data_IF_357467584401
#
_entry.id   IF_357467584401
#
_cell.length_a   1.000
_cell.length_b   1.000
_cell.length_c   1.000
_cell.angle_alpha   90.00
_cell.angle_beta   90.00
_cell.angle_gamma   90.00
#
_symmetry.space_group_name_H-M   'P 1'
#
loop_
_entity.id
_entity.type
_entity.pdbx_description
1 polymer ?
#
# COMPACT_ATOMS: atom_id res chain seq x y z
N UNK A 1 -5.75 63.22 25.75
CA UNK A 1 -5.26 62.41 26.59
C UNK A 1 -4.73 61.35 25.36
N UNK A 2 -2.92 61.27 25.91
CA UNK A 2 -2.04 60.80 25.07
C UNK A 2 -2.78 58.88 24.74
N UNK A 3 -2.45 58.52 23.29
CA UNK A 3 -2.41 57.32 23.02
C UNK A 3 -1.27 56.78 23.85
N UNK A 4 -1.55 55.85 25.19
CA UNK A 4 -0.05 55.86 25.96
C UNK A 4 0.19 54.52 24.64
N UNK A 5 1.54 54.18 24.26
CA UNK A 5 2.18 53.09 23.21
C UNK A 5 3.26 52.80 24.54
N UNK A 6 3.01 51.81 24.54
CA UNK A 6 3.24 51.24 25.87
C UNK A 6 4.84 50.61 25.21
N UNK A 7 5.88 50.71 26.42
CA UNK A 7 7.10 50.91 25.20
C UNK A 7 7.49 49.41 25.15
N UNK A 8 8.35 49.00 24.04
CA UNK A 8 8.68 47.51 23.41
C UNK A 8 10.10 47.42 23.74
N UNK A 9 10.47 47.67 25.19
CA UNK A 9 11.97 47.55 26.13
C UNK A 9 11.98 46.29 27.03
N UNK A 10 11.95 45.16 26.76
CA UNK A 10 12.68 43.81 27.48
C UNK A 10 11.31 42.79 27.27
N UNK A 11 11.21 42.43 26.57
CA UNK A 11 10.31 40.84 26.70
C UNK A 11 11.96 40.59 27.07
N UNK A 12 11.22 39.73 28.86
CA UNK A 12 12.71 39.11 28.98
C UNK A 12 12.88 37.91 28.35
N UNK A 13 14.04 37.08 28.29
CA UNK A 13 14.89 35.87 28.09
C UNK A 13 13.37 35.17 28.19
N UNK A 14 12.73 34.69 29.41
CA UNK A 14 11.92 34.01 29.68
C UNK A 14 10.34 33.94 29.05
N UNK A 15 10.62 35.03 28.58
CA UNK A 15 9.18 35.54 27.99
C UNK A 15 9.33 34.81 26.89
N UNK A 16 10.62 35.19 25.99
CA UNK A 16 10.74 34.91 24.85
C UNK A 16 11.16 33.09 24.36
N UNK A 17 11.78 32.61 25.58
CA UNK A 17 11.72 31.43 25.49
C UNK A 17 10.59 30.35 25.78
N UNK A 18 9.60 31.26 26.83
CA UNK A 18 8.11 30.69 26.57
C UNK A 18 6.69 30.75 24.86
N UNK A 19 7.84 32.27 24.50
CA UNK A 19 6.74 31.87 23.33
C UNK A 19 7.66 30.94 22.20
N UNK A 20 8.84 30.46 22.24
CA UNK A 20 9.15 29.56 21.21
C UNK A 20 8.57 28.83 21.20
N UNK A 21 8.74 27.96 22.84
CA UNK A 21 8.20 27.18 23.03
C UNK A 21 6.85 26.63 22.36
N UNK A 22 5.76 27.49 22.65
CA UNK A 22 4.68 27.95 22.29
C UNK A 22 4.29 27.59 20.90
N UNK A 23 5.45 28.19 19.98
CA UNK A 23 5.06 27.74 18.61
C UNK A 23 5.63 26.77 18.26
N UNK A 24 7.01 26.16 18.69
CA UNK A 24 7.16 24.99 18.08
C UNK A 24 6.36 23.82 18.43
N UNK A 25 5.08 24.07 19.65
CA UNK A 25 4.12 23.09 20.16
C UNK A 25 3.07 23.30 19.29
N UNK A 26 2.84 24.32 18.84
CA UNK A 26 1.81 24.54 18.36
C UNK A 26 2.21 24.01 16.49
N UNK A 27 3.58 24.30 16.18
CA UNK A 27 3.97 23.55 14.69
C UNK A 27 3.75 22.01 14.66
N UNK A 28 4.30 21.45 15.62
CA UNK A 28 4.05 20.16 15.48
C UNK A 28 2.90 19.90 15.80
N UNK A 29 1.82 20.23 16.40
CA UNK A 29 0.47 19.70 16.36
C UNK A 29 -0.17 20.08 15.02
N UNK A 30 0.32 20.91 14.32
CA UNK A 30 -0.13 21.44 12.97
C UNK A 30 0.30 20.55 11.52
N UNK A 31 1.56 20.16 12.28
CA UNK A 31 2.28 19.31 11.21
C UNK A 31 1.55 18.02 11.19
N UNK A 32 1.78 17.06 12.69
CA UNK A 32 0.38 16.17 12.81
C UNK A 32 -1.06 16.32 12.13
N UNK A 33 -1.66 17.32 12.27
CA UNK A 33 -2.85 17.12 11.67
C UNK A 33 -2.64 17.36 10.07
N UNK A 34 -1.78 17.83 9.86
CA UNK A 34 -1.52 17.59 7.85
C UNK A 34 -1.06 16.09 7.37
N UNK A 35 -0.70 15.67 8.78
CA UNK A 35 -0.12 14.01 8.59
C UNK A 35 -0.87 13.36 8.55
N UNK A 36 -2.10 13.53 9.50
CA UNK A 36 -3.24 13.03 10.00
C UNK A 36 -4.43 12.93 8.56
N UNK A 37 -4.64 14.56 8.18
CA UNK A 37 -5.34 14.94 7.16
C UNK A 37 -4.72 14.28 5.66
N UNK A 38 -3.33 14.18 5.33
CA UNK A 38 -3.03 13.33 4.24
C UNK A 38 -3.14 11.47 4.17
N UNK A 39 -2.94 11.53 5.74
CA UNK A 39 -2.78 9.79 6.16
C UNK A 39 -4.39 9.40 5.63
N UNK A 40 -5.26 10.63 5.69
CA UNK A 40 -7.12 10.02 5.90
C UNK A 40 -7.32 10.06 4.14
N UNK A 41 -6.98 10.81 3.77
CA UNK A 41 -6.92 10.83 1.96
C UNK A 41 -6.37 9.80 1.33
N UNK A 42 -5.21 9.69 1.69
CA UNK A 42 -4.37 8.17 1.64
C UNK A 42 -5.44 6.69 1.62
N UNK A 43 -5.15 6.89 2.76
CA UNK A 43 -6.76 6.02 3.30
C UNK A 43 -7.69 5.59 2.74
N UNK A 44 -8.55 6.56 2.52
CA UNK A 44 -9.73 7.02 1.98
C UNK A 44 -9.36 6.58 0.42
N UNK A 45 -8.92 6.47 -0.49
CA UNK A 45 -8.14 6.91 -2.15
C UNK A 45 -8.00 5.28 -1.92
N UNK A 46 -7.19 4.79 -1.13
CA UNK A 46 -6.92 2.63 -0.85
C UNK A 46 -8.11 2.18 -0.37
N UNK A 47 -8.78 2.78 0.22
CA UNK A 47 -10.18 2.32 0.54
C UNK A 47 -11.16 2.04 -0.18
N UNK A 48 -11.26 2.80 -0.89
CA UNK A 48 -12.44 2.84 -2.33
C UNK A 48 -11.67 1.91 -3.17
N UNK A 49 -10.41 1.79 -3.46
CA UNK A 49 -9.56 0.97 -4.38
C UNK A 49 -9.63 -0.66 -3.97
N UNK A 50 -9.40 -0.34 -2.91
CA UNK A 50 -9.65 -1.79 -1.97
C UNK A 50 -11.11 -2.55 -2.48
N UNK A 51 -12.20 -1.65 -1.98
CA UNK A 51 -13.42 -1.90 -1.89
C UNK A 51 -13.81 -2.25 -3.45
N UNK A 52 -13.74 -1.19 -4.44
CA UNK A 52 -14.31 -1.67 -5.77
C UNK A 52 -13.36 -2.74 -6.52
N UNK A 53 -12.34 -2.95 -5.95
CA UNK A 53 -11.50 -4.07 -6.68
C UNK A 53 -12.01 -5.44 -6.14
N UNK A 54 -12.74 -5.84 -4.85
CA UNK A 54 -13.33 -6.81 -3.85
C UNK A 54 -14.23 -6.95 -4.94
N UNK A 55 -15.46 -5.70 -4.73
CA UNK A 55 -16.81 -6.10 -5.95
C UNK A 55 -16.26 -6.44 -7.20
N UNK A 56 -15.04 -6.04 -7.96
CA UNK A 56 -14.68 -6.67 -9.28
C UNK A 56 -14.68 -7.70 -9.45
N UNK A 57 -13.75 -8.44 -8.03
CA UNK A 57 -13.31 -9.33 -7.59
C UNK A 57 -14.30 -10.48 -7.73
N UNK A 58 -15.50 -10.43 -7.07
CA UNK A 58 -16.47 -10.99 -6.27
C UNK A 58 -17.12 -11.24 -8.09
N UNK A 59 -17.45 -10.61 -8.54
CA UNK A 59 -18.03 -10.49 -9.92
C UNK A 59 -17.62 -11.32 -11.11
N UNK A 60 -15.98 -11.02 -11.47
CA UNK A 60 -15.54 -11.80 -11.96
C UNK A 60 -15.42 -13.12 -12.04
N UNK A 61 -15.52 -13.57 -10.57
CA UNK A 61 -15.05 -14.92 -9.93
C UNK A 61 -17.02 -15.99 -10.29
N UNK A 62 -17.86 -14.75 -9.95
CA UNK A 62 -19.00 -15.65 -10.31
C UNK A 62 -19.29 -15.45 -11.70
N UNK A 63 -18.77 -14.60 -12.41
CA UNK A 63 -18.92 -14.41 -13.77
C UNK A 63 -18.29 -15.86 -14.41
N UNK A 64 -16.61 -16.48 -14.01
CA UNK A 64 -15.78 -17.47 -14.31
C UNK A 64 -16.75 -18.61 -14.06
N UNK A 65 -17.17 -18.49 -13.15
CA UNK A 65 -17.71 -20.08 -12.21
C UNK A 65 -19.70 -19.87 -13.63
N UNK A 66 -20.09 -19.33 -13.96
CA UNK A 66 -21.45 -19.39 -14.54
C UNK A 66 -20.69 -19.76 -16.00
N UNK A 67 -19.67 -19.18 -16.75
CA UNK A 67 -19.20 -19.74 -17.94
C UNK A 67 -18.44 -20.76 -18.04
N UNK A 68 -17.92 -21.07 -16.59
CA UNK A 68 -17.62 -22.73 -16.55
C UNK A 68 -18.97 -23.48 -16.11
N UNK A 69 -19.89 -23.29 -15.72
CA UNK A 69 -21.01 -23.72 -15.32
C UNK A 69 -21.78 -24.20 -17.26
N UNK A 70 -21.74 -23.07 -17.80
CA UNK A 70 -22.10 -22.80 -19.12
C UNK A 70 -21.31 -23.94 -19.82
N UNK A 71 -20.25 -23.83 -20.01
CA UNK A 71 -19.32 -24.98 -20.58
C UNK A 71 -19.77 -26.07 -20.55
N UNK A 72 -20.00 -27.03 -19.44
CA UNK A 72 -20.28 -28.23 -18.47
C UNK A 72 -21.53 -27.90 -19.57
N UNK A 73 -22.92 -27.71 -19.23
CA UNK A 73 -23.78 -27.59 -19.74
C UNK A 73 -24.22 -27.75 -21.32
N UNK A 74 -23.19 -27.05 -22.02
CA UNK A 74 -23.02 -27.08 -23.74
C UNK A 74 -22.26 -28.39 -23.66
N UNK A 75 -21.19 -28.54 -23.08
CA UNK A 75 -20.68 -30.59 -23.75
C UNK A 75 -21.39 -31.66 -23.35
N UNK A 76 -22.52 -31.15 -22.19
CA UNK A 76 -23.42 -32.39 -21.48
C UNK A 76 -24.81 -32.57 -22.82
N UNK A 77 -24.64 -31.50 -24.02
CA UNK A 77 -25.71 -31.62 -24.92
C UNK A 77 -25.43 -33.11 -25.63
N UNK A 78 -24.36 -33.43 -25.88
CA UNK A 78 -23.38 -34.35 -26.49
C UNK A 78 -22.73 -35.55 -25.66
N UNK A 79 -22.37 -35.45 -24.45
CA UNK A 79 -22.00 -36.07 -23.49
C UNK A 79 -22.59 -36.10 -22.36
N UNK A 80 -22.38 -37.46 -21.12
CA UNK A 80 -22.85 -37.43 -20.10
C UNK A 80 -22.60 -35.56 -19.14
N UNK A 81 -22.95 -35.40 -18.17
CA UNK A 81 -22.82 -34.39 -17.27
C UNK A 81 -21.23 -34.90 -16.89
N UNK A 82 -20.70 -36.31 -16.18
CA UNK A 82 -20.34 -36.40 -15.36
C UNK A 82 -18.82 -36.11 -16.05
N UNK A 83 -19.22 -36.36 -17.72
CA UNK A 83 -17.95 -36.64 -18.61
C UNK A 83 -17.46 -35.11 -18.72
N UNK A 84 -18.87 -34.83 -19.51
CA UNK A 84 -18.24 -32.79 -19.15
C UNK A 84 -17.48 -32.27 -18.17
N UNK A 85 -18.21 -32.28 -17.04
CA UNK A 85 -17.49 -31.58 -15.96
C UNK A 85 -16.01 -32.33 -15.64
N UNK A 86 -15.58 -33.51 -15.47
CA UNK A 86 -14.11 -33.73 -15.67
C UNK A 86 -13.80 -33.30 -16.99
N UNK A 87 -13.89 -33.17 -18.38
CA UNK A 87 -13.50 -32.02 -19.32
C UNK A 87 -12.58 -31.18 -19.08
N UNK A 88 -14.16 -30.30 -18.63
CA UNK A 88 -14.14 -28.92 -18.59
C UNK A 88 -12.86 -28.70 -16.99
N UNK A 89 -12.87 -29.85 -15.89
CA UNK A 89 -12.00 -29.62 -14.75
C UNK A 89 -10.64 -29.75 -15.83
N UNK A 90 -10.28 -30.89 -16.31
CA UNK A 90 -9.10 -31.06 -16.87
C UNK A 90 -8.48 -29.37 -17.40
N UNK A 91 -9.07 -28.59 -18.11
CA UNK A 91 -8.71 -27.89 -18.83
C UNK A 91 -8.46 -26.86 -17.99
N UNK A 92 -9.22 -26.80 -16.93
CA UNK A 92 -9.28 -25.02 -16.14
C UNK A 92 -7.86 -25.91 -15.26
N UNK A 93 -7.40 -27.31 -14.36
CA UNK A 93 -6.28 -27.57 -14.14
C UNK A 93 -5.36 -27.18 -15.05
N UNK A 94 -5.09 -27.28 -16.35
CA UNK A 94 -4.07 -27.03 -17.07
C UNK A 94 -3.40 -25.87 -17.14
N UNK A 95 -4.61 -24.98 -17.73
CA UNK A 95 -4.61 -22.88 -16.85
C UNK A 95 -4.04 -22.65 -15.87
N UNK A 96 -4.58 -23.07 -15.39
CA UNK A 96 -4.30 -22.70 -13.43
C UNK A 96 -2.82 -23.16 -13.42
N UNK A 97 -2.21 -24.65 -13.66
CA UNK A 97 -0.86 -24.96 -13.91
C UNK A 97 -0.21 -24.27 -14.49
N UNK A 98 -0.39 -23.52 -16.07
CA UNK A 98 0.73 -22.70 -16.78
C UNK A 98 0.40 -20.91 -16.17
N UNK A 99 -0.67 -20.90 -15.43
CA UNK A 99 -0.42 -19.81 -14.54
C UNK A 99 0.04 -19.26 -13.55
N UNK A 100 0.57 -20.62 -12.35
CA UNK A 100 0.81 -20.82 -11.51
C UNK A 100 2.78 -20.60 -11.95
N UNK A 101 3.01 -21.16 -12.90
CA UNK A 101 4.27 -21.48 -13.36
C UNK A 101 4.39 -20.20 -13.72
N UNK A 102 4.17 -19.42 -14.43
CA UNK A 102 4.72 -18.07 -15.41
C UNK A 102 4.39 -17.21 -14.00
N UNK A 103 3.32 -17.41 -13.19
CA UNK A 103 3.45 -16.18 -11.70
C UNK A 103 4.49 -16.90 -10.97
N UNK A 104 5.03 -17.87 -10.85
CA UNK A 104 6.22 -18.01 -9.89
C UNK A 104 7.69 -17.40 -10.50
N UNK A 105 7.33 -17.80 -12.22
CA UNK A 105 8.63 -17.45 -12.34
C UNK A 105 8.46 -15.92 -12.30
N UNK A 106 7.96 -14.87 -12.65
CA UNK A 106 7.59 -13.31 -12.54
C UNK A 106 8.02 -13.10 -10.95
N UNK A 107 7.51 -13.54 -10.00
CA UNK A 107 7.71 -13.86 -8.66
C UNK A 107 9.70 -14.24 -8.38
N UNK A 108 9.69 -15.14 -9.28
CA UNK A 108 11.18 -15.27 -9.21
C UNK A 108 12.31 -13.95 -9.50
N UNK A 109 11.64 -13.34 -10.69
CA UNK A 109 12.34 -12.34 -11.14
C UNK A 109 12.12 -10.75 -10.85
N UNK A 110 11.45 -10.65 -9.98
CA UNK A 110 11.16 -9.60 -9.04
C UNK A 110 12.33 -9.92 -7.66
N UNK A 111 13.69 -9.10 -8.08
CA UNK A 111 14.40 -9.14 -7.25
C UNK A 111 14.40 -7.76 -6.54
N UNK A 112 14.45 -8.32 -5.19
CA UNK A 112 13.15 -7.47 -4.06
C UNK A 112 13.96 -6.11 -4.65
N UNK A 113 12.93 -5.16 -4.45
CA UNK A 113 13.05 -3.74 -4.02
C UNK A 113 13.89 -2.88 -3.40
N UNK A 114 14.84 -3.36 -2.88
CA UNK A 114 15.56 -3.56 -1.77
C UNK A 114 17.10 -4.36 -1.99
N UNK A 115 18.03 -4.60 -3.04
CA UNK A 115 19.21 -5.03 -2.27
C UNK A 115 20.35 -3.73 -2.45
N UNK A 116 19.79 -2.89 -2.69
CA UNK A 116 21.01 -1.62 -2.55
C UNK A 116 20.86 -1.02 -1.51
N UNK A 117 19.49 -0.93 -0.88
CA UNK A 117 19.00 -0.24 0.50
C UNK A 117 19.88 -0.75 1.46
N UNK A 118 20.05 -2.16 1.69
CA UNK A 118 20.69 -3.00 2.51
C UNK A 118 21.91 -2.85 2.22
N UNK A 119 22.96 -3.04 0.96
CA UNK A 119 24.17 -3.21 0.37
C UNK A 119 24.94 -1.44 1.03
N UNK A 120 24.33 -0.26 0.42
CA UNK A 120 24.60 1.04 1.36
C UNK A 120 24.71 1.12 2.21
N UNK A 121 23.64 0.74 3.08
CA UNK A 121 23.41 0.79 4.71
C UNK A 121 24.70 -0.13 5.52
N UNK A 122 24.97 -1.64 4.53
CA UNK A 122 26.01 -1.94 5.12
C UNK A 122 27.49 -1.07 5.05
N UNK A 123 27.62 -0.59 3.64
CA UNK A 123 28.86 -0.32 3.31
C UNK A 123 29.20 1.38 4.61
N UNK A 124 27.95 2.19 4.44
CA UNK A 124 27.91 3.34 5.89
C UNK A 124 28.45 2.97 7.32
N UNK A 125 27.93 1.33 7.39
CA UNK A 125 28.32 0.79 8.93
C UNK A 125 29.42 0.47 8.80
N UNK A 126 30.39 -0.21 8.06
CA UNK A 126 32.04 -0.37 7.88
C UNK A 126 33.14 0.96 7.74
N UNK A 127 32.99 2.01 6.86
CA UNK A 127 33.13 3.53 6.65
C UNK A 127 33.27 3.73 8.43
N UNK A 128 31.70 4.03 8.97
CA UNK A 128 32.30 4.53 10.07
C UNK A 128 33.10 3.91 11.27
N UNK A 129 32.90 2.13 10.96
CA UNK A 129 33.62 1.62 11.68
C UNK A 129 35.56 1.35 11.79
N UNK A 130 35.99 1.63 10.36
CA UNK A 130 37.13 1.96 10.47
C UNK A 130 37.95 3.47 10.83
N UNK A 131 36.66 4.52 10.87
CA UNK A 131 37.15 5.60 11.37
C UNK A 131 37.50 5.64 12.76
N UNK A 132 36.96 4.74 13.20
CA UNK A 132 37.32 4.69 15.24
C UNK A 132 38.26 3.90 15.25
N UNK A 133 39.00 3.07 14.52
CA UNK A 133 40.63 2.50 15.14
C UNK A 133 41.75 3.10 14.44
#
# INVERSE_FOLDING_TARGET
MAVQSKPAADASIGELMSQLSTQTSRLVRDEMRLAQKEFQESAKHAGIGAGLFSVAGLFAFFGAATMIAAAVAALALVLDVWAAALIVAAVLFVVAGIAALVGRKQAQEVTPAAPRTVETVKADIQELKDTRS
#
